data_IF_535596720228
#
_entry.id   IF_535596720228
#
_cell.length_a   1.000
_cell.length_b   1.000
_cell.length_c   1.000
_cell.angle_alpha   90.00
_cell.angle_beta   90.00
_cell.angle_gamma   90.00
#
_symmetry.space_group_name_H-M   'P 1'
#
loop_
_entity.id
_entity.type
_entity.pdbx_description
1 polymer ?
#
# COMPACT_ATOMS: atom_id res chain seq x y z
N UNK A 1 -23.00 -3.60 -4.31
CA UNK A 1 -23.18 -4.87 -4.01
C UNK A 1 -22.40 -6.32 -4.17
N UNK A 2 -22.16 -7.05 -2.71
CA UNK A 2 -21.86 -8.45 -3.29
C UNK A 2 -20.76 -8.84 -3.95
N UNK A 3 -19.21 -9.16 -2.48
CA UNK A 3 -19.01 -10.59 -2.24
C UNK A 3 -19.03 -11.77 -3.13
N UNK A 4 -18.57 -12.80 -3.45
CA UNK A 4 -17.36 -13.71 -2.61
C UNK A 4 -16.07 -14.70 -3.91
N UNK A 5 -15.15 -14.72 -3.32
CA UNK A 5 -14.84 -16.37 -4.05
C UNK A 5 -15.78 -17.18 -3.68
N UNK A 6 -15.40 -18.32 -4.33
CA UNK A 6 -15.84 -19.77 -4.93
C UNK A 6 -15.38 -20.05 -6.24
N UNK A 7 -14.52 -21.37 -6.31
CA UNK A 7 -14.56 -21.73 -7.26
C UNK A 7 -13.91 -23.52 -6.57
N UNK A 8 -14.65 -24.41 -6.42
CA UNK A 8 -14.28 -26.04 -6.34
C UNK A 8 -15.72 -26.19 -7.67
N UNK A 9 -14.80 -27.23 -8.24
CA UNK A 9 -15.66 -27.85 -9.58
C UNK A 9 -16.27 -27.34 -10.77
N UNK A 10 -15.07 -27.26 -12.08
CA UNK A 10 -15.70 -28.95 -13.08
C UNK A 10 -14.82 -28.89 -14.46
N UNK A 11 -13.78 -29.81 -14.26
CA UNK A 11 -13.61 -30.24 -15.54
C UNK A 11 -14.22 -31.30 -16.36
N UNK A 12 -13.92 -31.28 -17.40
CA UNK A 12 -14.61 -32.51 -18.64
C UNK A 12 -15.70 -31.78 -19.08
N UNK A 13 -15.82 -31.27 -20.26
CA UNK A 13 -16.48 -32.22 -21.45
C UNK A 13 -15.81 -31.68 -23.18
N UNK A 14 -15.19 -32.51 -23.71
CA UNK A 14 -14.47 -32.78 -24.59
C UNK A 14 -15.71 -32.04 -25.78
N UNK A 15 -15.57 -30.75 -26.75
CA UNK A 15 -15.74 -30.84 -28.18
C UNK A 15 -16.55 -31.77 -28.97
N UNK A 16 -17.74 -31.44 -29.36
CA UNK A 16 -17.92 -31.58 -30.72
C UNK A 16 -18.56 -30.09 -32.03
N UNK A 17 -18.71 -29.94 -32.98
CA UNK A 17 -18.61 -28.76 -34.03
C UNK A 17 -20.22 -28.16 -33.89
N UNK A 18 -19.87 -26.95 -34.06
CA UNK A 18 -21.44 -26.31 -34.28
C UNK A 18 -20.93 -25.04 -34.66
N UNK A 19 -20.80 -24.17 -35.91
CA UNK A 19 -20.98 -22.82 -36.44
C UNK A 19 -21.99 -22.27 -35.64
N UNK A 20 -22.22 -21.68 -34.89
CA UNK A 20 -22.13 -20.21 -34.91
C UNK A 20 -21.41 -19.15 -33.20
N UNK A 21 -21.50 -17.96 -33.91
CA UNK A 21 -20.73 -16.56 -33.28
C UNK A 21 -20.57 -16.50 -31.88
N UNK A 22 -19.23 -17.10 -31.65
CA UNK A 22 -19.00 -16.48 -29.77
C UNK A 22 -19.32 -15.30 -29.64
N UNK A 23 -19.72 -14.66 -29.00
CA UNK A 23 -19.89 -12.76 -28.67
C UNK A 23 -18.34 -12.87 -28.04
N UNK A 24 -17.94 -12.11 -29.30
CA UNK A 24 -16.20 -11.59 -29.41
C UNK A 24 -16.07 -11.61 -27.68
N UNK A 25 -15.24 -11.94 -27.39
CA UNK A 25 -13.98 -11.28 -25.92
C UNK A 25 -13.84 -9.87 -26.41
N UNK A 26 -14.29 -8.89 -25.93
CA UNK A 26 -13.45 -7.57 -26.47
C UNK A 26 -12.32 -7.45 -25.54
N UNK A 27 -11.64 -7.68 -26.93
CA UNK A 27 -10.11 -7.89 -26.27
C UNK A 27 -9.99 -6.23 -26.16
N UNK A 28 -9.05 -6.40 -24.96
CA UNK A 28 -8.95 -4.83 -24.35
C UNK A 28 -7.62 -4.07 -25.15
N UNK A 29 -7.10 -4.57 -26.31
CA UNK A 29 -6.18 -3.74 -27.10
C UNK A 29 -7.42 -3.60 -28.58
N UNK A 30 -7.90 -4.57 -28.69
CA UNK A 30 -9.26 -3.64 -29.69
C UNK A 30 -9.96 -2.84 -28.81
N UNK A 31 -10.35 -2.68 -27.66
CA UNK A 31 -11.08 -1.25 -27.31
C UNK A 31 -9.54 -0.19 -27.11
N UNK A 32 -8.96 -0.50 -26.81
CA UNK A 32 -7.48 0.63 -26.61
C UNK A 32 -7.05 1.35 -28.38
N UNK A 33 -7.01 0.43 -29.09
CA UNK A 33 -6.65 0.33 -30.61
C UNK A 33 -7.57 1.41 -30.93
N UNK A 34 -8.89 1.44 -30.29
CA UNK A 34 -10.23 1.79 -31.20
C UNK A 34 -10.24 3.74 -30.55
N UNK A 35 -9.75 3.86 -29.18
CA UNK A 35 -10.32 4.83 -28.24
C UNK A 35 -8.81 5.84 -27.98
N UNK A 36 -7.25 5.35 -28.63
CA UNK A 36 -5.93 5.66 -28.43
C UNK A 36 -5.38 5.57 -29.37
N UNK A 37 -4.61 6.22 -30.57
CA UNK A 37 -3.99 5.85 -31.48
C UNK A 37 -2.42 6.18 -30.57
N UNK A 38 -2.24 5.81 -29.65
CA UNK A 38 -1.31 6.07 -28.73
C UNK A 38 -0.58 4.06 -28.75
N UNK A 39 0.67 4.19 -29.75
CA UNK A 39 1.11 2.80 -29.74
C UNK A 39 1.71 2.02 -28.50
N UNK A 40 1.80 3.05 -27.77
CA UNK A 40 2.94 2.68 -26.31
C UNK A 40 1.78 1.91 -25.49
N UNK A 41 0.40 2.60 -25.60
CA UNK A 41 -0.79 2.10 -24.57
C UNK A 41 -1.51 0.50 -25.62
N UNK A 42 -1.16 0.33 -26.78
CA UNK A 42 -1.72 -0.54 -27.60
C UNK A 42 -0.62 -1.75 -27.08
N UNK A 43 0.38 -1.31 -27.42
CA UNK A 43 1.72 -3.02 -26.92
C UNK A 43 1.19 -3.06 -25.57
N UNK A 44 1.00 -2.21 -24.29
CA UNK A 44 0.95 -2.57 -22.81
C UNK A 44 -0.66 -3.27 -22.87
N UNK A 45 -1.68 -2.81 -23.72
CA UNK A 45 -2.83 -3.90 -23.72
C UNK A 45 -2.36 -4.99 -24.02
N UNK A 46 -1.78 -5.59 -25.31
CA UNK A 46 -1.03 -6.63 -25.08
C UNK A 46 -0.25 -7.58 -25.05
N UNK A 47 0.85 -6.64 -23.94
CA UNK A 47 1.44 -7.53 -23.00
C UNK A 47 1.23 -7.22 -21.85
N UNK A 48 0.49 -6.96 -21.35
CA UNK A 48 0.14 -6.59 -19.35
C UNK A 48 -1.36 -7.05 -19.56
N UNK A 49 -2.39 -7.14 -20.69
CA UNK A 49 -3.68 -7.60 -20.26
C UNK A 49 -3.97 -8.73 -21.11
N UNK A 50 -3.87 -8.92 -22.37
CA UNK A 50 -3.70 -10.05 -23.14
C UNK A 50 -3.29 -11.73 -22.39
N UNK A 51 -4.44 -12.57 -21.78
CA UNK A 51 -3.83 -13.74 -20.82
C UNK A 51 -3.46 -14.70 -21.87
N UNK A 52 -3.82 -14.78 -23.26
CA UNK A 52 -2.45 -15.48 -24.41
C UNK A 52 -1.07 -15.76 -24.33
N UNK A 53 -0.60 -14.22 -23.84
CA UNK A 53 1.00 -13.96 -24.18
C UNK A 53 1.79 -14.43 -22.85
N UNK A 54 1.19 -15.02 -21.80
CA UNK A 54 2.11 -15.53 -20.64
C UNK A 54 0.63 -16.25 -19.98
N UNK A 55 0.88 -17.51 -19.89
CA UNK A 55 0.45 -18.09 -18.96
C UNK A 55 1.25 -18.09 -17.48
N UNK A 56 2.03 -17.53 -17.32
CA UNK A 56 2.70 -17.09 -15.64
C UNK A 56 2.08 -15.91 -15.21
N UNK A 57 1.34 -15.09 -16.11
CA UNK A 57 1.06 -13.91 -15.48
C UNK A 57 -0.03 -14.28 -14.08
N UNK A 58 0.52 -13.79 -12.61
CA UNK A 58 -0.55 -13.24 -11.74
C UNK A 58 -2.13 -13.07 -12.63
N UNK A 59 -2.98 -13.76 -12.10
CA UNK A 59 -4.22 -13.03 -12.84
C UNK A 59 -4.85 -11.39 -12.49
N UNK A 60 -4.24 -11.56 -10.92
CA UNK A 60 -4.51 -10.29 -10.28
C UNK A 60 -3.82 -9.40 -11.04
N UNK A 61 -2.45 -9.12 -11.58
CA UNK A 61 -1.48 -8.29 -11.93
C UNK A 61 -2.59 -8.29 -13.67
N UNK A 62 -3.13 -8.91 -14.25
CA UNK A 62 -3.22 -8.82 -15.50
C UNK A 62 -4.83 -8.31 -15.27
N UNK A 63 -5.69 -8.34 -14.41
CA UNK A 63 -6.75 -7.78 -13.95
C UNK A 63 -6.62 -6.04 -13.21
N UNK A 64 -5.48 -5.65 -12.68
CA UNK A 64 -5.19 -4.62 -12.43
C UNK A 64 -4.22 -3.94 -13.48
N UNK A 65 -3.60 -4.29 -14.37
CA UNK A 65 -3.72 -3.70 -15.98
C UNK A 65 -4.81 -3.37 -16.65
N UNK A 66 -5.94 -4.28 -16.82
CA UNK A 66 -6.72 -4.09 -17.66
C UNK A 66 -7.45 -2.85 -16.79
N UNK A 67 -8.39 -2.69 -15.54
CA UNK A 67 -8.95 -1.35 -14.99
C UNK A 67 -7.84 -0.66 -14.85
N UNK A 68 -6.84 -0.33 -14.60
CA UNK A 68 -5.96 0.66 -14.74
C UNK A 68 -5.99 1.09 -16.13
N UNK A 69 -5.76 0.88 -17.00
CA UNK A 69 -5.45 1.03 -18.82
C UNK A 69 -6.78 1.68 -19.15
N UNK A 70 -7.93 0.84 -18.95
CA UNK A 70 -9.39 1.42 -19.01
C UNK A 70 -9.99 2.97 -18.47
N UNK A 71 -9.20 3.38 -17.09
CA UNK A 71 -9.37 4.14 -16.32
C UNK A 71 -8.38 5.45 -17.08
N UNK A 72 -7.37 5.46 -17.32
CA UNK A 72 -6.56 6.01 -18.32
C UNK A 72 -6.73 6.53 -19.72
N UNK A 73 -7.26 5.74 -20.36
CA UNK A 73 -7.84 5.91 -21.77
C UNK A 73 -8.92 6.85 -21.64
N UNK A 74 -9.96 6.36 -20.79
CA UNK A 74 -11.04 6.81 -20.66
C UNK A 74 -11.20 8.12 -19.96
N UNK A 75 -10.17 8.98 -19.24
CA UNK A 75 -10.22 10.27 -18.79
C UNK A 75 -9.00 10.59 -19.45
N UNK A 76 -8.16 10.16 -20.42
CA UNK A 76 -7.26 10.83 -21.43
C UNK A 76 -6.25 11.37 -20.75
N UNK A 77 -6.07 10.22 -19.70
CA UNK A 77 -4.72 10.50 -18.69
C UNK A 77 -3.80 9.32 -18.58
N UNK A 78 -3.16 9.16 -20.18
CA UNK A 78 -1.58 7.83 -20.54
C UNK A 78 -1.20 8.16 -19.23
N UNK A 79 -0.80 9.21 -19.05
CA UNK A 79 0.74 9.32 -18.02
C UNK A 79 0.71 8.57 -16.77
N UNK A 80 -0.93 8.46 -16.41
CA UNK A 80 -0.97 8.01 -14.70
C UNK A 80 -0.79 7.02 -14.67
N UNK A 81 -1.07 5.32 -15.95
CA UNK A 81 -0.63 4.64 -16.21
C UNK A 81 0.89 3.57 -15.15
N UNK A 82 1.70 5.06 -15.92
CA UNK A 82 2.91 4.39 -14.86
C UNK A 82 2.97 5.08 -13.92
N UNK A 83 2.44 5.60 -13.15
CA UNK A 83 1.80 6.20 -11.63
C UNK A 83 1.75 5.02 -11.10
N UNK A 84 0.32 4.32 -11.53
CA UNK A 84 -0.33 3.20 -11.33
C UNK A 84 0.29 1.72 -11.32
N UNK A 85 1.39 1.74 -11.92
CA UNK A 85 2.32 0.25 -12.24
C UNK A 85 3.45 0.88 -11.26
N UNK A 86 4.19 1.96 -10.89
CA UNK A 86 4.98 2.46 -10.07
C UNK A 86 4.39 1.75 -8.34
N UNK A 87 3.43 2.84 -7.99
CA UNK A 87 2.78 1.87 -6.83
C UNK A 87 2.50 0.57 -6.95
N UNK A 88 1.95 0.06 -7.45
CA UNK A 88 1.62 -1.85 -7.57
C UNK A 88 3.13 -2.04 -7.20
N UNK A 89 4.05 -2.00 -8.32
CA UNK A 89 5.42 -2.61 -8.09
C UNK A 89 6.04 -2.51 -6.76
N UNK A 90 6.20 -1.25 -6.33
CA UNK A 90 6.76 -0.57 -4.81
C UNK A 90 5.85 -1.36 -4.05
N UNK A 91 4.56 -1.37 -3.98
CA UNK A 91 4.27 -1.88 -2.80
C UNK A 91 4.42 -3.99 -2.55
N UNK A 92 4.37 -4.26 -4.15
CA UNK A 92 5.05 -5.63 -4.54
C UNK A 92 6.35 -6.09 -3.90
N UNK A 93 7.39 -5.19 -4.60
CA UNK A 93 9.05 -5.30 -3.81
C UNK A 93 8.96 -5.07 -2.10
N UNK A 94 7.51 -4.57 -1.48
CA UNK A 94 7.65 -4.31 0.14
C UNK A 94 7.73 -5.44 0.20
N UNK A 95 6.19 -6.27 -0.15
CA UNK A 95 5.81 -7.21 0.33
C UNK A 95 6.95 -8.54 0.20
N UNK A 96 7.09 -8.88 -1.09
CA UNK A 96 8.03 -9.79 -1.11
C UNK A 96 9.51 -9.58 0.17
N UNK A 97 9.77 -8.48 0.06
CA UNK A 97 11.10 -8.18 0.57
C UNK A 97 10.41 -8.40 2.50
N UNK A 98 9.29 -8.64 3.17
CA UNK A 98 8.86 -8.90 4.22
C UNK A 98 8.76 -10.36 4.16
N UNK A 99 8.23 -11.32 2.73
CA UNK A 99 7.84 -12.86 2.91
C UNK A 99 9.38 -13.24 2.69
N UNK A 100 10.11 -12.93 1.37
CA UNK A 100 11.74 -14.06 1.54
C UNK A 100 12.55 -13.56 2.30
N UNK A 101 12.65 -12.48 3.21
CA UNK A 101 13.69 -11.62 3.93
C UNK A 101 15.12 -11.59 3.21
N UNK A 102 15.26 -11.15 1.61
CA UNK A 102 15.80 -10.25 1.05
C UNK A 102 15.85 -9.05 0.83
N UNK A 103 16.78 -8.66 0.56
CA UNK A 103 16.47 -6.81 0.58
C UNK A 103 16.63 -6.36 -0.50
N UNK A 104 15.38 -6.08 -1.32
CA UNK A 104 14.71 -5.83 -2.59
C UNK A 104 14.41 -4.52 -3.01
N UNK A 105 13.91 -3.84 -1.52
CA UNK A 105 13.34 -2.44 -1.67
C UNK A 105 14.09 -1.70 -0.80
N UNK A 106 15.05 -1.05 -1.00
CA UNK A 106 15.87 0.37 -0.30
C UNK A 106 14.87 1.80 -0.08
N UNK A 107 13.91 2.39 -0.61
CA UNK A 107 13.35 3.56 -1.06
C UNK A 107 12.28 3.43 0.23
N UNK A 108 12.69 4.34 1.34
CA UNK A 108 12.31 4.70 2.69
C UNK A 108 11.09 6.19 2.01
N UNK A 109 11.65 6.89 1.14
CA UNK A 109 11.03 8.32 0.84
C UNK A 109 10.04 8.28 0.49
N UNK A 110 9.93 7.06 -0.69
CA UNK A 110 8.34 6.64 -1.55
C UNK A 110 7.19 6.66 -0.27
N UNK A 111 6.95 6.29 0.70
CA UNK A 111 5.82 6.33 2.04
C UNK A 111 5.81 7.51 2.09
N UNK A 112 6.36 8.79 1.87
CA UNK A 112 6.25 10.04 2.21
C UNK A 112 5.74 10.89 1.19
N UNK A 113 5.86 10.83 0.13
CA UNK A 113 5.76 11.01 -1.29
C UNK A 113 3.98 10.25 -1.34
N UNK A 114 3.81 8.72 -1.03
CA UNK A 114 2.64 8.13 -0.93
C UNK A 114 1.72 8.78 0.09
N UNK A 115 2.05 9.28 1.03
CA UNK A 115 1.43 9.94 2.27
C UNK A 115 0.83 11.28 2.34
N UNK A 116 1.60 12.00 1.02
CA UNK A 116 1.13 13.06 0.37
C UNK A 116 -0.24 12.67 -0.36
N UNK A 117 -0.04 11.37 -1.60
CA UNK A 117 -1.19 10.93 -2.47
C UNK A 117 -2.46 10.80 -1.47
N UNK A 118 -2.08 10.20 -0.72
CA UNK A 118 -2.98 9.53 0.34
C UNK A 118 -4.23 11.05 0.89
N UNK A 119 -3.03 12.03 1.61
CA UNK A 119 -3.89 13.15 2.39
C UNK A 119 -4.51 13.56 1.11
N UNK A 120 -3.89 13.95 -0.45
CA UNK A 120 -4.27 14.55 -1.53
C UNK A 120 -6.33 13.73 -1.11
N UNK A 121 -6.28 12.67 -1.93
CA UNK A 121 -7.12 11.88 -2.36
C UNK A 121 -8.24 12.11 -1.14
N UNK A 122 -7.76 12.19 0.46
CA UNK A 122 -8.45 12.18 1.83
C UNK A 122 -9.27 13.39 1.67
N UNK A 123 -8.07 14.33 1.03
CA UNK A 123 -9.23 16.04 1.15
C UNK A 123 -9.87 16.22 0.13
N UNK A 124 -9.69 15.12 -1.13
CA UNK A 124 -10.85 15.42 -2.43
C UNK A 124 -12.30 14.72 -1.50
N UNK A 125 -11.77 13.31 -0.78
CA UNK A 125 -13.35 12.54 -0.85
C UNK A 125 -13.82 13.89 0.24
N UNK A 126 -13.39 14.27 1.38
CA UNK A 126 -14.05 14.96 2.99
C UNK A 126 -14.65 16.45 1.89
N UNK A 127 -14.37 16.74 0.66
CA UNK A 127 -15.17 18.00 0.47
C UNK A 127 -14.10 19.09 0.71
N UNK A 128 -13.06 18.89 0.92
CA UNK A 128 -12.06 20.34 1.17
C UNK A 128 -11.75 20.63 0.27
N UNK A 129 -11.21 19.97 -0.93
CA UNK A 129 -10.88 20.21 -2.38
C UNK A 129 -12.34 20.29 -3.28
N UNK A 130 -12.95 21.75 -3.18
CA UNK A 130 -13.58 22.19 -4.45
C UNK A 130 -12.72 21.89 -5.67
N UNK A 131 -12.72 20.56 -5.83
CA UNK A 131 -12.68 20.23 -7.56
C UNK A 131 -13.73 19.48 -8.24
N UNK A 132 -14.81 20.04 -9.41
CA UNK A 132 -15.81 19.56 -9.81
C UNK A 132 -15.17 18.30 -10.32
N UNK A 133 -13.80 17.63 -10.59
CA UNK A 133 -13.36 16.52 -11.36
C UNK A 133 -13.04 15.58 -10.41
N UNK A 134 -12.94 14.04 -11.27
CA UNK A 134 -13.16 13.03 -10.33
C UNK A 134 -11.09 12.78 -9.88
N UNK A 135 -10.87 12.74 -8.66
CA UNK A 135 -9.87 12.64 -8.22
C UNK A 135 -8.86 11.86 -9.11
N UNK A 136 -7.07 12.55 -8.88
CA UNK A 136 -6.13 12.28 -10.14
C UNK A 136 -5.61 10.36 -10.59
N UNK A 137 -6.01 9.93 -9.09
CA UNK A 137 -5.89 8.49 -8.76
C UNK A 137 -7.14 8.48 -8.20
N UNK A 138 -7.54 6.93 -8.86
CA UNK A 138 -9.03 6.22 -8.19
C UNK A 138 -8.58 6.14 -6.79
N UNK A 139 -9.84 6.51 -6.03
CA UNK A 139 -9.98 6.42 -4.51
C UNK A 139 -10.07 5.38 -3.76
N UNK A 140 -10.26 4.09 -4.38
CA UNK A 140 -10.71 2.93 -4.02
C UNK A 140 -8.95 2.42 -4.47
N UNK A 141 -8.39 2.58 -5.52
CA UNK A 141 -7.06 2.09 -5.29
C UNK A 141 -5.98 2.64 -4.72
N UNK A 142 -6.15 3.70 -3.95
CA UNK A 142 -5.53 4.24 -3.06
C UNK A 142 -5.87 4.10 -1.39
N UNK A 143 -6.99 3.76 -1.27
CA UNK A 143 -7.46 2.87 -0.48
C UNK A 143 -6.70 1.51 0.09
N UNK A 144 -6.65 0.60 -1.46
CA UNK A 144 -6.39 -0.57 -1.17
C UNK A 144 -4.78 -0.76 -1.06
N UNK A 145 -4.22 0.22 -1.47
CA UNK A 145 -2.86 0.79 -1.26
C UNK A 145 -1.97 0.71 0.13
N UNK A 146 -3.15 1.50 0.65
CA UNK A 146 -2.76 1.84 2.31
C UNK A 146 -3.43 0.49 3.28
N UNK A 147 -4.09 -0.14 2.92
CA UNK A 147 -4.17 -1.37 3.55
C UNK A 147 -2.97 -2.49 3.24
N UNK A 148 -2.50 -2.35 2.13
CA UNK A 148 -1.90 -3.22 1.88
C UNK A 148 -0.31 -2.95 2.66
N UNK A 149 -0.08 -1.64 3.01
CA UNK A 149 0.98 -1.66 3.92
C UNK A 149 0.49 -1.68 5.26
N UNK A 150 -0.26 -0.89 5.92
CA UNK A 150 -0.86 -1.32 6.77
C UNK A 150 -0.71 -3.52 7.39
N UNK A 151 -1.05 -4.07 6.25
CA UNK A 151 -0.34 -5.67 6.52
C UNK A 151 0.75 -5.86 6.54
N UNK A 152 1.46 -5.07 5.33
CA UNK A 152 2.94 -5.46 5.75
C UNK A 152 3.60 -4.90 6.91
N UNK A 153 3.32 -3.60 7.34
CA UNK A 153 3.91 -3.73 8.73
C UNK A 153 3.32 -4.24 9.98
N UNK A 154 2.13 -5.04 9.97
CA UNK A 154 1.83 -5.88 11.03
C UNK A 154 2.03 -7.11 10.92
N UNK A 155 2.72 -7.48 9.84
CA UNK A 155 3.43 -9.14 10.01
C UNK A 155 4.39 -9.43 10.75
N UNK A 156 5.18 -8.50 11.01
CA UNK A 156 6.59 -8.49 11.52
C UNK A 156 6.52 -8.62 13.42
N UNK A 157 6.37 -9.37 13.84
CA UNK A 157 7.16 -9.58 15.40
C UNK A 157 8.59 -9.31 15.71
N UNK A 158 9.22 -9.08 14.90
CA UNK A 158 10.99 -8.71 15.17
C UNK A 158 10.73 -7.08 15.12
N UNK A 159 10.27 -6.45 14.06
CA UNK A 159 9.28 -4.81 14.01
C UNK A 159 9.17 -4.31 15.42
N UNK A 160 8.08 -4.97 15.93
CA UNK A 160 7.42 -4.80 17.31
C UNK A 160 8.87 -4.42 18.23
N UNK A 161 9.39 -5.35 18.44
CA UNK A 161 11.03 -5.56 19.14
C UNK A 161 11.72 -4.40 18.89
N UNK A 162 12.31 -4.12 17.87
CA UNK A 162 13.10 -3.24 17.42
C UNK A 162 12.52 -2.03 17.76
N UNK A 163 11.26 -1.53 17.74
CA UNK A 163 10.17 -0.81 17.50
C UNK A 163 10.44 -0.39 19.22
N UNK A 164 10.19 -0.57 20.19
CA UNK A 164 10.63 -1.00 21.67
C UNK A 164 11.95 -0.38 21.94
N UNK A 165 12.90 -1.56 21.20
CA UNK A 165 14.25 -0.90 21.51
C UNK A 165 14.81 0.43 21.06
N UNK A 166 13.99 1.11 20.06
CA UNK A 166 14.05 2.11 19.65
C UNK A 166 13.29 3.43 20.39
N UNK A 167 12.29 2.56 21.09
CA UNK A 167 12.24 4.05 22.04
C UNK A 167 12.45 4.14 23.43
N UNK A 168 13.12 3.38 23.94
CA UNK A 168 13.62 3.01 24.85
C UNK A 168 15.24 3.47 24.57
N UNK A 169 15.94 2.77 23.77
CA UNK A 169 17.68 3.54 24.06
C UNK A 169 17.71 4.22 22.70
N UNK A 170 16.91 4.25 21.82
CA UNK A 170 17.03 5.16 20.86
C UNK A 170 17.89 4.80 19.27
N UNK A 171 18.04 3.78 19.88
CA UNK A 171 19.14 2.65 18.98
C UNK A 171 18.38 1.97 17.60
N UNK A 172 19.26 2.41 16.53
CA UNK A 172 18.24 1.23 15.71
C UNK A 172 19.00 -0.06 15.20
N UNK A 173 18.46 -0.96 14.83
CA UNK A 173 19.13 -2.05 14.32
C UNK A 173 20.27 -2.16 13.82
N UNK A 174 21.42 -3.08 13.82
CA UNK A 174 23.00 -2.94 13.78
C UNK A 174 23.22 -2.82 12.61
N UNK A 175 23.61 -1.95 11.79
CA UNK A 175 23.47 -2.76 9.93
C UNK A 175 25.20 -3.60 9.63
N UNK A 176 25.13 -4.23 10.34
CA UNK A 176 26.82 -4.93 10.39
C UNK A 176 26.60 -6.27 9.54
N UNK A 177 25.73 -6.72 10.19
CA UNK A 177 24.66 -8.52 9.85
C UNK A 177 24.15 -7.87 9.02
N UNK A 178 23.98 -8.93 7.85
CA UNK A 178 22.61 -8.94 6.61
C UNK A 178 21.00 -8.48 7.27
N UNK A 179 20.85 -9.44 7.89
CA UNK A 179 19.29 -9.46 8.79
C UNK A 179 19.23 -8.51 9.32
N UNK A 180 20.03 -7.51 9.63
CA UNK A 180 19.86 -6.36 10.83
C UNK A 180 19.17 -5.07 9.85
N UNK A 181 20.08 -5.21 8.77
CA UNK A 181 19.64 -3.71 7.53
C UNK A 181 18.34 -3.79 7.33
N UNK A 182 17.37 -4.80 6.91
CA UNK A 182 15.92 -5.01 6.83
C UNK A 182 15.47 -4.43 8.19
N UNK A 183 15.69 -4.99 8.84
CA UNK A 183 14.68 -4.56 10.19
C UNK A 183 14.97 -3.33 10.38
N UNK A 184 16.21 -2.75 10.42
CA UNK A 184 16.45 -1.14 10.15
C UNK A 184 15.18 -0.01 8.93
N UNK A 185 15.22 -1.10 8.51
CA UNK A 185 13.92 -0.79 6.87
C UNK A 185 13.07 -0.90 7.10
N UNK A 186 12.62 -2.03 8.19
CA UNK A 186 10.87 -2.32 8.10
C UNK A 186 10.82 -1.08 9.76
N UNK A 187 11.64 -0.82 10.37
CA UNK A 187 11.36 0.22 11.40
C UNK A 187 11.88 1.38 10.99
N UNK A 188 12.27 1.48 9.88
CA UNK A 188 12.13 3.44 9.32
C UNK A 188 10.85 3.45 8.27
N UNK A 189 9.99 2.09 8.00
CA UNK A 189 9.12 2.27 6.94
C UNK A 189 7.83 2.45 8.26
N UNK A 190 7.87 1.89 9.38
CA UNK A 190 6.74 2.00 10.58
C UNK A 190 7.17 3.27 11.17
N UNK A 191 7.76 3.54 11.39
CA UNK A 191 8.11 5.15 12.22
C UNK A 191 7.39 6.19 11.27
N UNK A 192 7.97 6.08 9.65
CA UNK A 192 7.74 6.98 8.65
C UNK A 192 6.63 7.04 8.30
N UNK A 193 5.55 5.77 8.58
CA UNK A 193 4.38 5.64 7.98
C UNK A 193 3.06 5.82 9.48
N UNK A 194 3.79 5.76 10.61
CA UNK A 194 2.77 6.45 11.21
C UNK A 194 3.24 7.02 12.00
N UNK A 195 3.92 8.45 11.37
CA UNK A 195 4.51 9.72 11.94
C UNK A 195 5.36 9.58 13.77
N UNK A 196 5.98 8.44 13.82
CA UNK A 196 6.49 8.48 15.26
C UNK A 196 7.36 9.21 15.02
N UNK A 197 7.72 9.81 16.22
CA UNK A 197 8.51 11.14 16.75
C UNK A 197 9.73 10.63 16.97
N UNK A 198 10.63 11.28 16.96
CA UNK A 198 12.43 10.87 17.45
C UNK A 198 12.25 10.64 19.05
N UNK A 199 13.01 9.69 19.48
CA UNK A 199 12.47 8.97 20.84
C UNK A 199 12.97 9.90 22.19
N UNK A 200 13.60 11.31 22.04
CA UNK A 200 13.79 12.25 22.66
C UNK A 200 12.07 12.90 23.31
N UNK A 201 11.71 12.77 21.88
CA UNK A 201 10.31 13.67 21.83
C UNK A 201 9.51 12.91 22.40
N UNK A 202 9.31 12.16 21.94
CA UNK A 202 8.31 10.51 23.23
C UNK A 202 8.78 10.37 24.31
N UNK A 203 10.20 10.90 24.84
CA UNK A 203 10.61 10.33 26.09
C UNK A 203 10.33 11.56 26.90
N UNK A 204 10.34 12.73 26.41
CA UNK A 204 9.89 13.99 27.08
C UNK A 204 8.32 14.27 27.18
N UNK A 205 7.40 13.95 26.01
CA UNK A 205 5.94 13.85 26.11
C UNK A 205 5.58 12.83 27.19
N UNK A 206 5.79 11.45 27.44
CA UNK A 206 6.01 10.43 28.96
C UNK A 206 5.61 11.37 29.88
N UNK A 207 7.10 11.92 29.75
CA UNK A 207 7.31 12.29 31.87
C UNK A 207 6.47 13.22 31.78
N UNK A 208 5.85 14.14 30.84
CA UNK A 208 5.00 15.26 30.80
C UNK A 208 3.86 14.86 31.41
N UNK A 209 3.05 13.53 31.24
CA UNK A 209 1.83 12.73 31.28
C UNK A 209 1.97 11.73 32.55
N UNK A 210 3.32 11.82 32.85
CA UNK A 210 3.42 10.67 34.03
C UNK A 210 3.22 11.64 35.45
N UNK A 211 3.61 13.23 35.53
CA UNK A 211 3.39 13.99 36.21
C UNK A 211 1.78 14.56 36.01
N UNK A 212 0.92 14.00 35.21
CA UNK A 212 -0.34 14.68 35.22
C UNK A 212 -1.30 13.30 35.47
N UNK A 213 -0.83 12.36 35.46
CA UNK A 213 -2.33 11.27 35.54
C UNK A 213 -1.20 10.06 35.60
N UNK A 214 -2.07 9.54 36.85
CA UNK A 214 -1.82 7.90 37.53
C UNK A 214 -1.80 7.05 36.21
N UNK A 215 -0.02 6.03 36.31
CA UNK A 215 -0.11 5.34 35.34
C UNK A 215 -1.13 4.16 35.31
N UNK A 216 -2.40 4.10 35.85
CA UNK A 216 -3.37 3.06 35.73
C UNK A 216 -4.45 3.78 34.72
N UNK A 217 -4.24 4.19 33.97
CA UNK A 217 -5.38 5.11 33.14
C UNK A 217 -4.95 4.96 31.60
N UNK A 218 -4.62 4.69 30.87
CA UNK A 218 -4.62 4.93 29.11
C UNK A 218 -4.38 6.51 29.15
N UNK A 219 -3.21 6.57 28.61
CA UNK A 219 -2.40 7.78 28.39
C UNK A 219 -2.60 8.52 26.94
N UNK A 220 -3.39 7.56 26.04
CA UNK A 220 -3.82 7.95 24.55
C UNK A 220 -4.59 9.00 24.63
N UNK A 221 -5.26 10.14 25.07
CA UNK A 221 -5.49 11.55 24.52
C UNK A 221 -4.60 12.56 25.13
N UNK A 222 -3.92 12.39 26.22
CA UNK A 222 -2.82 13.46 26.62
C UNK A 222 -1.72 12.62 25.65
N UNK A 223 -1.08 11.75 25.06
CA UNK A 223 -0.04 11.75 23.79
C UNK A 223 -0.53 12.61 23.00
N UNK A 224 -1.95 12.07 22.29
CA UNK A 224 -2.70 12.44 21.10
C UNK A 224 -2.53 14.06 21.13
N UNK A 225 -2.40 15.03 22.36
CA UNK A 225 -2.71 16.19 22.48
C UNK A 225 -0.92 16.51 22.36
N UNK A 226 0.22 15.95 22.89
CA UNK A 226 1.46 16.52 22.50
C UNK A 226 1.77 15.86 21.28
N UNK A 227 1.70 14.90 20.82
CA UNK A 227 2.06 14.47 19.06
C UNK A 227 0.68 14.18 18.16
N UNK A 228 0.24 15.32 18.00
CA UNK A 228 -0.63 15.67 17.16
C UNK A 228 -0.59 15.05 15.61
N UNK A 229 0.58 15.12 15.21
CA UNK A 229 0.94 14.35 13.82
C UNK A 229 0.92 13.14 13.88
N UNK A 230 1.18 12.52 14.70
CA UNK A 230 1.48 10.93 15.54
C UNK A 230 0.21 10.13 14.87
N UNK A 231 0.06 9.00 14.25
CA UNK A 231 -0.91 8.37 13.66
C UNK A 231 -1.54 7.30 15.14
N UNK A 232 -2.22 7.35 15.15
CA UNK A 232 -3.56 6.98 16.61
C UNK A 232 -2.92 5.64 16.99
N UNK A 233 -3.16 4.60 15.93
CA UNK A 233 -1.83 3.34 15.85
C UNK A 233 -0.40 3.63 16.71
N UNK A 234 0.05 4.44 16.10
CA UNK A 234 1.53 4.82 16.99
C UNK A 234 1.32 5.46 18.44
N UNK A 235 0.35 5.81 18.55
CA UNK A 235 0.21 6.56 19.86
C UNK A 235 -0.47 5.16 20.61
N UNK A 236 -1.07 4.30 20.46
CA UNK A 236 -1.51 3.06 20.79
C UNK A 236 -0.83 2.24 21.30
N UNK A 237 0.39 1.88 20.36
CA UNK A 237 1.70 1.54 20.63
C UNK A 237 2.74 2.11 21.99
N UNK A 238 2.94 3.53 21.78
CA UNK A 238 3.35 3.89 22.90
C UNK A 238 2.88 4.06 24.06
N UNK A 239 1.33 4.24 24.60
CA UNK A 239 0.71 3.76 25.28
C UNK A 239 0.78 2.51 26.18
N UNK A 240 1.00 1.78 25.10
CA UNK A 240 1.47 0.05 25.26
C UNK A 240 2.90 -0.40 25.81
N UNK A 241 3.93 0.67 25.47
CA UNK A 241 4.95 0.88 26.12
C UNK A 241 5.42 1.16 27.14
N UNK A 242 4.53 2.57 27.61
CA UNK A 242 4.31 2.76 29.33
C UNK A 242 3.66 2.29 30.15
N UNK A 243 2.43 1.56 29.80
CA UNK A 243 2.27 0.57 30.52
C UNK A 243 2.79 -0.62 30.79
N UNK A 244 3.59 -0.97 29.96
CA UNK A 244 4.55 -1.98 30.37
C UNK A 244 5.98 -1.88 31.24
N UNK A 245 5.89 -0.55 31.69
CA UNK A 245 7.35 -0.10 32.59
C UNK A 245 6.86 0.60 34.05
#
# INVERSE_FOLDING_TARGET
MHKVCDASELCSSTTEIGSNCEPGSFKVDQLVGTFSPDPSLIAFAQLCCDSYWNNRSDSNFQEFCSQVLFECVSKDRPALLQVYLSLYTMIGSMWEQVKSGALVFQDSLFLSSLKLALAYNEALISGKLSCNGSGIIQSTFMESIRKRIEEILANSKKLRDNFLIYLDLGKWPNRQIDGDQMDAMHLSWYLLWYDIPPPHVVKSAIQKVKLKAPMSLSMVPLLHLLMPTTHAKGITEIDKFISRG
#
